data_IF_457553718786
#
_entry.id   IF_457553718786
#
_cell.length_a   1.000
_cell.length_b   1.000
_cell.length_c   1.000
_cell.angle_alpha   90.00
_cell.angle_beta   90.00
_cell.angle_gamma   90.00
#
_symmetry.space_group_name_H-M   'P 1'
#
loop_
_entity.id
_entity.type
_entity.pdbx_description
1 polymer ?
#
# COMPACT_ATOMS: atom_id res chain seq x y z
N UNK A 1 8.85 -3.62 -45.45
CA UNK A 1 8.62 -3.13 -44.24
C UNK A 1 7.47 -4.11 -43.29
N UNK A 2 6.20 -4.29 -44.17
CA UNK A 2 5.05 -4.20 -43.85
C UNK A 2 5.03 -5.50 -42.77
N UNK A 3 5.43 -6.94 -43.26
CA UNK A 3 5.40 -8.06 -43.03
C UNK A 3 6.04 -8.70 -40.79
N UNK A 4 6.79 -7.55 -40.31
CA UNK A 4 7.02 -7.67 -38.87
C UNK A 4 5.89 -7.35 -38.10
N UNK A 5 4.92 -6.33 -38.42
CA UNK A 5 3.97 -6.59 -37.11
C UNK A 5 3.23 -7.43 -37.22
N UNK A 6 2.71 -7.85 -38.09
CA UNK A 6 1.42 -8.92 -37.95
C UNK A 6 2.05 -10.48 -37.26
N UNK A 7 3.45 -10.37 -37.52
CA UNK A 7 4.12 -12.33 -36.44
C UNK A 7 4.24 -11.62 -35.30
N UNK A 8 4.39 -10.21 -35.07
CA UNK A 8 4.45 -10.15 -33.06
C UNK A 8 2.99 -10.16 -32.66
N UNK A 9 1.80 -9.76 -33.38
CA UNK A 9 0.87 -9.81 -32.73
C UNK A 9 -0.01 -10.77 -32.87
N UNK A 10 0.24 -11.94 -33.58
CA UNK A 10 0.35 -13.51 -33.51
C UNK A 10 0.75 -14.11 -32.31
N UNK A 11 2.11 -13.67 -31.71
CA UNK A 11 2.42 -14.27 -30.75
C UNK A 11 2.11 -13.97 -29.42
N UNK A 12 2.00 -12.25 -29.26
CA UNK A 12 1.24 -11.66 -28.55
C UNK A 12 -0.27 -12.72 -27.88
N UNK A 13 -0.66 -12.49 -28.82
CA UNK A 13 -2.67 -13.83 -28.78
C UNK A 13 -2.21 -15.03 -28.14
N UNK A 14 -1.10 -15.61 -28.87
CA UNK A 14 -0.71 -16.90 -28.12
C UNK A 14 0.30 -17.25 -27.18
N UNK A 15 0.88 -16.52 -26.68
CA UNK A 15 1.14 -16.38 -25.52
C UNK A 15 0.04 -15.66 -24.03
N UNK A 16 -0.76 -14.89 -24.40
CA UNK A 16 -2.21 -14.28 -23.55
C UNK A 16 -2.83 -15.94 -23.19
N UNK A 17 -3.46 -16.73 -24.69
CA UNK A 17 -3.98 -17.89 -24.86
C UNK A 17 -3.46 -18.55 -24.01
N UNK A 18 -1.95 -19.14 -23.90
CA UNK A 18 -1.28 -20.23 -22.90
C UNK A 18 -1.12 -19.47 -21.94
N UNK A 19 -0.96 -18.53 -21.42
CA UNK A 19 -1.38 -18.20 -20.14
C UNK A 19 -2.39 -18.32 -19.64
N UNK A 20 -3.54 -17.88 -19.79
CA UNK A 20 -5.09 -17.64 -19.87
C UNK A 20 -5.23 -19.63 -19.21
N UNK A 21 -4.54 -20.47 -20.48
CA UNK A 21 -4.95 -21.88 -20.18
C UNK A 21 -4.53 -22.46 -19.20
N UNK A 22 -3.22 -22.19 -18.42
CA UNK A 22 -2.65 -22.58 -17.43
C UNK A 22 -2.99 -21.85 -16.21
N UNK A 23 -3.41 -20.76 -16.41
CA UNK A 23 -3.99 -20.08 -15.12
C UNK A 23 -5.57 -20.18 -15.11
N UNK A 24 -6.74 -20.89 -15.90
CA UNK A 24 -7.67 -20.70 -15.90
C UNK A 24 -8.92 -21.19 -14.55
N UNK A 25 -8.24 -21.79 -14.12
CA UNK A 25 -8.85 -21.74 -12.75
C UNK A 25 -8.43 -20.75 -11.91
N UNK A 26 -7.55 -19.67 -11.80
CA UNK A 26 -7.70 -18.82 -11.22
C UNK A 26 -8.28 -17.61 -11.75
N UNK A 27 -8.85 -17.38 -13.49
CA UNK A 27 -9.07 -16.65 -13.70
C UNK A 27 -11.58 -16.69 -13.15
N UNK A 28 -11.49 -18.11 -13.12
CA UNK A 28 -12.52 -18.51 -12.76
C UNK A 28 -12.87 -18.27 -11.67
N UNK A 29 -11.98 -18.72 -10.19
CA UNK A 29 -12.34 -18.48 -9.15
C UNK A 29 -12.19 -16.83 -8.99
N UNK A 30 -11.85 -15.64 -9.88
CA UNK A 30 -11.98 -14.39 -9.47
C UNK A 30 -13.03 -14.31 -10.21
N UNK A 31 -13.58 -14.18 -11.78
CA UNK A 31 -14.81 -13.95 -12.17
C UNK A 31 -16.22 -14.65 -11.14
N UNK A 32 -16.04 -15.65 -10.66
CA UNK A 32 -16.75 -16.54 -9.85
C UNK A 32 -17.04 -15.88 -8.29
N UNK A 33 -16.29 -14.94 -8.02
CA UNK A 33 -16.00 -14.49 -6.71
C UNK A 33 -16.92 -13.01 -7.00
N UNK A 34 -16.54 -12.39 -8.50
CA UNK A 34 -17.13 -10.84 -8.70
C UNK A 34 -18.75 -11.22 -8.73
N UNK A 35 -18.99 -12.40 -9.33
CA UNK A 35 -20.29 -12.96 -9.56
C UNK A 35 -20.90 -12.94 -8.31
N UNK A 36 -20.47 -13.65 -7.78
CA UNK A 36 -20.94 -14.25 -6.35
C UNK A 36 -21.45 -12.87 -5.48
N UNK A 37 -20.50 -12.13 -5.35
CA UNK A 37 -20.51 -11.12 -4.60
C UNK A 37 -21.92 -9.99 -5.41
N UNK A 38 -21.80 -9.63 -6.63
CA UNK A 38 -22.39 -9.03 -7.40
C UNK A 38 -24.10 -9.05 -7.16
N UNK A 39 -24.22 -10.61 -6.95
CA UNK A 39 -25.70 -11.69 -7.21
C UNK A 39 -26.46 -11.25 -5.20
N UNK A 40 -25.31 -12.08 -4.48
CA UNK A 40 -25.14 -11.32 -3.23
C UNK A 40 -26.12 -10.38 -2.51
N UNK A 41 -25.28 -8.66 -3.40
CA UNK A 41 -25.52 -7.43 -3.08
C UNK A 41 -27.00 -7.52 -3.51
N UNK A 42 -27.34 -7.89 -4.78
CA UNK A 42 -28.54 -7.94 -5.54
C UNK A 42 -29.92 -8.44 -4.67
N UNK A 43 -29.25 -9.48 -4.51
CA UNK A 43 -30.18 -10.59 -4.22
C UNK A 43 -30.97 -10.39 -2.34
N UNK A 44 -29.53 -9.81 -1.74
CA UNK A 44 -29.84 -9.21 -0.26
C UNK A 44 -30.55 -8.00 -0.43
N UNK A 45 -30.80 -7.01 -1.31
CA UNK A 45 -31.08 -5.72 -1.30
C UNK A 45 -30.03 -5.06 -0.25
N UNK A 46 -28.88 -5.05 -0.26
CA UNK A 46 -27.99 -4.51 0.45
C UNK A 46 -27.96 -2.86 -0.12
N UNK A 47 -27.88 -1.82 0.87
CA UNK A 47 -28.00 -0.78 0.52
C UNK A 47 -26.25 -0.09 -0.60
N UNK A 48 -26.28 0.32 -1.23
CA UNK A 48 -25.36 0.75 -2.26
C UNK A 48 -24.27 1.36 -1.24
N UNK A 49 -24.58 2.36 -0.51
CA UNK A 49 -23.68 2.82 0.67
C UNK A 49 -22.84 2.02 1.64
N UNK A 50 -23.64 1.10 1.64
CA UNK A 50 -22.62 -0.17 2.49
C UNK A 50 -21.80 -0.89 2.05
N UNK A 51 -22.18 -1.69 0.89
CA UNK A 51 -21.68 -2.85 -0.06
C UNK A 51 -21.87 -2.19 -1.73
N UNK A 52 -21.52 -1.37 -2.05
CA UNK A 52 -21.47 -1.49 -4.25
C UNK A 52 -21.89 -2.87 -4.66
N UNK A 53 -22.61 -2.98 -5.45
CA UNK A 53 -22.22 -4.14 -6.91
C UNK A 53 -21.06 -3.17 -7.04
N UNK A 54 -20.15 -4.60 -7.35
CA UNK A 54 -18.65 -4.38 -8.81
C UNK A 54 -19.46 -3.78 -10.01
N UNK A 55 -20.88 -3.92 -10.86
CA UNK A 55 -21.18 -3.80 -11.58
C UNK A 55 -21.46 -1.73 -11.67
N UNK A 56 -21.48 -1.59 -10.35
CA UNK A 56 -22.23 -0.22 -9.83
C UNK A 56 -20.56 0.72 -9.79
N UNK A 57 -19.63 0.17 -9.37
CA UNK A 57 -18.26 1.03 -9.07
C UNK A 57 -17.64 0.75 -10.48
N UNK A 58 -18.17 -0.12 -11.52
CA UNK A 58 -17.31 0.39 -12.67
C UNK A 58 -18.16 1.26 -13.41
N UNK A 59 -19.39 1.32 -13.22
CA UNK A 59 -20.22 2.54 -14.16
C UNK A 59 -19.99 3.70 -13.51
N UNK A 60 -19.62 4.13 -11.91
CA UNK A 60 -18.85 5.07 -11.43
C UNK A 60 -17.45 5.54 -12.13
N UNK A 61 -16.36 4.55 -12.42
CA UNK A 61 -15.65 4.46 -13.16
C UNK A 61 -15.61 5.12 -14.11
N UNK A 62 -16.03 4.74 -15.70
CA UNK A 62 -16.07 5.12 -16.90
C UNK A 62 -17.74 5.84 -16.94
N UNK A 63 -18.48 6.14 -16.33
CA UNK A 63 -19.47 7.30 -16.69
C UNK A 63 -19.61 8.51 -15.73
N UNK A 64 -19.47 9.67 -16.76
CA UNK A 64 -19.87 10.41 -15.30
C UNK A 64 -21.65 10.72 -14.99
N UNK A 65 -21.33 10.47 -13.63
CA UNK A 65 -22.75 10.76 -13.03
C UNK A 65 -22.81 12.36 -12.65
N UNK A 66 -24.14 12.67 -13.16
CA UNK A 66 -24.71 14.25 -13.24
C UNK A 66 -23.92 14.46 -12.00
N UNK A 67 -24.57 14.48 -10.61
CA UNK A 67 -24.72 14.66 -9.45
C UNK A 67 -22.77 14.24 -8.98
N UNK A 68 -22.29 14.16 -9.79
CA UNK A 68 -20.80 13.62 -9.16
C UNK A 68 -19.49 14.66 -9.16
N UNK A 69 -18.89 14.75 -8.69
CA UNK A 69 -17.55 15.98 -8.51
C UNK A 69 -16.64 15.28 -8.51
N UNK A 70 -16.42 14.61 -9.42
CA UNK A 70 -14.94 13.47 -9.24
C UNK A 70 -13.45 14.36 -9.14
N UNK A 71 -13.88 14.62 -9.01
CA UNK A 71 -12.55 15.88 -8.84
C UNK A 71 -10.95 14.90 -8.88
N UNK A 72 -10.67 13.88 -9.24
CA UNK A 72 -9.47 12.83 -9.12
C UNK A 72 -8.11 13.24 -9.23
N UNK A 73 -7.73 14.42 -10.17
CA UNK A 73 -6.85 15.31 -10.18
C UNK A 73 -6.64 16.18 -8.70
N UNK A 74 -7.43 16.31 -7.93
CA UNK A 74 -7.09 17.18 -6.91
C UNK A 74 -6.83 15.84 -6.04
N UNK A 75 -7.76 14.78 -5.61
CA UNK A 75 -7.66 13.31 -4.83
C UNK A 75 -6.06 12.86 -5.05
N UNK A 76 -5.67 12.19 -6.41
CA UNK A 76 -4.95 11.86 -6.47
C UNK A 76 -3.23 12.94 -6.41
N UNK A 77 -3.40 13.95 -6.63
CA UNK A 77 -2.61 15.36 -5.98
C UNK A 77 -2.33 15.46 -4.36
N UNK A 78 -3.57 15.29 -3.50
CA UNK A 78 -3.32 15.27 -3.02
C UNK A 78 -3.11 14.07 -1.66
N UNK A 79 -3.60 13.04 -2.13
CA UNK A 79 -2.54 11.48 -1.67
C UNK A 79 -1.51 11.75 -1.94
N UNK A 80 -1.09 11.86 -2.87
CA UNK A 80 0.38 11.39 -3.61
C UNK A 80 1.50 12.93 -2.39
N UNK A 81 1.00 13.64 -2.18
CA UNK A 81 1.81 14.57 -1.64
C UNK A 81 1.63 14.68 -0.18
N UNK A 82 0.64 13.79 0.23
CA UNK A 82 0.75 13.60 1.88
C UNK A 82 1.59 12.09 2.11
N UNK A 83 1.43 10.95 0.85
CA UNK A 83 2.12 10.23 1.06
C UNK A 83 3.61 10.36 0.63
N UNK A 84 4.20 11.08 -0.19
CA UNK A 84 5.73 11.29 -0.19
C UNK A 84 6.34 12.41 0.96
N UNK A 85 5.44 13.67 1.51
CA UNK A 85 5.92 14.33 2.53
C UNK A 85 5.60 13.15 3.86
N UNK A 86 5.19 12.30 4.08
CA UNK A 86 5.12 11.33 4.85
C UNK A 86 5.79 10.52 5.36
N UNK A 87 5.90 9.84 3.70
CA UNK A 87 7.51 8.76 3.63
C UNK A 87 8.58 9.39 3.85
N UNK A 88 8.52 10.39 2.98
CA UNK A 88 10.26 11.49 3.38
C UNK A 88 10.31 11.35 4.95
N UNK A 89 9.74 12.27 5.46
CA UNK A 89 9.78 12.57 7.08
C UNK A 89 10.20 11.20 7.79
N UNK A 90 9.59 10.18 7.61
CA UNK A 90 9.85 8.87 8.25
C UNK A 90 11.06 8.26 7.31
N UNK A 91 10.94 8.33 6.49
CA UNK A 91 12.65 7.57 5.68
C UNK A 91 13.47 8.37 6.55
N UNK A 92 13.74 9.30 6.40
CA UNK A 92 15.16 10.49 7.15
C UNK A 92 15.06 10.21 8.95
N UNK A 93 14.34 10.06 9.27
CA UNK A 93 14.23 10.55 10.77
C UNK A 93 14.54 8.94 11.21
N UNK A 94 13.21 7.99 10.46
CA UNK A 94 13.44 6.05 11.12
C UNK A 94 14.78 5.92 10.56
N UNK A 95 15.12 5.73 9.09
CA UNK A 95 16.71 5.03 9.09
C UNK A 95 18.02 5.94 9.77
N UNK A 96 17.60 7.08 10.22
CA UNK A 96 18.98 7.90 10.57
C UNK A 96 18.99 7.51 12.15
N UNK A 97 18.04 6.98 12.41
CA UNK A 97 17.41 6.45 13.93
C UNK A 97 17.98 5.52 13.94
N UNK A 98 17.73 4.45 13.43
CA UNK A 98 18.29 2.87 13.20
C UNK A 98 20.22 2.76 12.86
N UNK A 99 20.41 3.67 12.08
CA UNK A 99 21.66 3.56 12.08
C UNK A 99 22.24 4.25 12.94
N UNK A 100 22.29 4.99 13.92
CA UNK A 100 22.62 5.47 15.09
C UNK A 100 22.54 3.87 16.02
N UNK A 101 21.30 3.08 16.49
CA UNK A 101 20.83 2.95 17.27
C UNK A 101 22.08 0.79 16.91
N UNK A 102 21.81 0.87 15.50
CA UNK A 102 22.73 -0.15 14.45
C UNK A 102 24.36 -0.34 15.09
N UNK A 103 24.92 1.13 15.62
CA UNK A 103 26.49 0.81 16.04
C UNK A 103 26.83 0.39 17.39
N UNK A 104 25.63 0.15 17.97
CA UNK A 104 26.00 -0.78 19.67
C UNK A 104 25.23 -1.51 19.35
N UNK A 105 25.45 -2.70 19.59
CA UNK A 105 24.78 -4.00 19.57
C UNK A 105 23.33 -3.88 20.83
N UNK A 106 24.06 -3.46 22.20
CA UNK A 106 23.65 -3.61 23.59
C UNK A 106 22.69 -2.64 23.48
N UNK A 107 22.61 -1.36 22.63
CA UNK A 107 21.68 -0.36 22.26
C UNK A 107 20.35 -1.13 21.53
N UNK A 108 20.82 -1.37 20.52
CA UNK A 108 19.93 -2.31 19.22
C UNK A 108 18.78 -3.49 20.36
N UNK A 109 19.94 -3.84 20.74
CA UNK A 109 19.43 -5.17 21.93
C UNK A 109 18.38 -5.05 22.88
N UNK A 110 18.41 -3.37 23.30
CA UNK A 110 17.57 -3.11 24.32
C UNK A 110 16.11 -2.03 24.03
N UNK A 111 16.67 -1.43 22.71
CA UNK A 111 15.27 -0.81 21.73
C UNK A 111 14.57 -1.75 20.58
N UNK A 112 15.21 -2.56 20.19
CA UNK A 112 14.45 -3.60 19.00
C UNK A 112 12.74 -4.00 20.19
N UNK A 113 13.29 -4.83 21.38
CA UNK A 113 11.71 -4.90 21.98
C UNK A 113 10.98 -3.91 22.45
N UNK A 114 11.36 -3.06 22.71
CA UNK A 114 10.72 -1.89 23.20
C UNK A 114 9.58 -1.24 21.92
N UNK A 115 10.73 -1.14 21.02
CA UNK A 115 9.67 -0.44 19.30
C UNK A 115 9.08 -1.38 18.77
N UNK A 116 8.55 -2.82 19.07
CA UNK A 116 8.11 -3.96 18.55
C UNK A 116 7.02 -3.33 19.58
N UNK A 117 7.20 -3.69 20.98
CA UNK A 117 6.05 -3.76 21.76
C UNK A 117 5.11 -2.08 21.30
N UNK A 118 6.03 -0.94 21.06
CA UNK A 118 5.01 0.48 20.56
C UNK A 118 4.46 -0.10 19.71
N UNK A 119 4.61 -0.80 18.43
CA UNK A 119 4.00 -0.49 17.12
C UNK A 119 3.17 -1.54 17.08
N UNK A 120 3.32 -2.48 18.85
CA UNK A 120 1.99 -3.55 18.82
C UNK A 120 0.44 -2.95 19.03
N UNK A 121 1.17 -1.67 19.26
CA UNK A 121 -0.11 -0.53 19.84
C UNK A 121 -1.39 -0.07 18.70
N UNK A 122 -2.46 -0.23 18.66
CA UNK A 122 -3.23 0.06 18.16
C UNK A 122 -3.38 1.60 17.52
N UNK A 123 -2.62 2.10 16.72
CA UNK A 123 -3.01 3.38 16.15
C UNK A 123 -4.03 4.15 15.79
N UNK A 124 -4.60 3.15 15.51
CA UNK A 124 -5.74 3.86 14.59
C UNK A 124 -6.73 4.37 15.25
N UNK A 125 -6.61 4.10 16.74
CA UNK A 125 -7.21 5.01 18.26
C UNK A 125 -7.03 6.21 18.24
N UNK A 126 -5.70 6.40 17.79
CA UNK A 126 -5.18 7.77 18.27
C UNK A 126 -5.23 8.64 17.34
N UNK A 127 -5.40 7.90 15.86
CA UNK A 127 -5.91 9.13 14.90
C UNK A 127 -6.96 10.08 14.61
N UNK A 128 -8.15 9.71 15.40
CA UNK A 128 -9.38 10.10 15.68
C UNK A 128 -8.82 11.67 16.45
N UNK A 129 -8.09 11.47 17.67
CA UNK A 129 -8.00 12.53 18.49
C UNK A 129 -6.86 13.87 18.20
N UNK A 130 -5.92 13.00 16.91
CA UNK A 130 -5.32 13.92 16.45
C UNK A 130 -6.07 14.63 15.51
N UNK A 131 -6.92 14.12 14.82
CA UNK A 131 -7.91 14.73 14.61
C UNK A 131 -8.98 15.79 15.08
N UNK A 132 -9.60 15.13 16.27
CA UNK A 132 -10.22 16.54 16.59
C UNK A 132 -9.17 17.68 17.24
N UNK A 133 -7.66 17.62 17.36
CA UNK A 133 -7.03 18.45 18.02
C UNK A 133 -6.58 19.64 16.84
N UNK A 134 -5.76 18.94 15.73
CA UNK A 134 -5.41 19.63 14.51
C UNK A 134 -6.15 19.73 13.24
N UNK A 135 -7.42 19.24 13.37
CA UNK A 135 -8.21 19.62 12.58
C UNK A 135 -7.90 18.66 10.91
N UNK A 136 -8.93 18.42 9.77
CA UNK A 136 -8.16 18.15 8.76
C UNK A 136 -7.37 18.89 8.30
N UNK A 137 -6.50 17.76 7.60
CA UNK A 137 -5.57 18.84 6.17
C UNK A 137 -4.17 17.88 6.42
N UNK A 138 -3.55 17.91 5.24
CA UNK A 138 -1.79 17.72 4.62
C UNK A 138 -1.35 17.17 5.83
N UNK A 139 -0.98 18.37 6.65
CA UNK A 139 -0.01 18.42 8.14
C UNK A 139 -0.46 17.39 9.35
N UNK A 140 -2.25 17.15 9.58
CA UNK A 140 -2.74 16.04 9.93
C UNK A 140 -2.49 14.74 9.72
N UNK A 141 -2.23 14.65 8.19
CA UNK A 141 -2.34 13.34 7.66
C UNK A 141 -0.72 12.60 7.57
N UNK A 142 -0.47 13.84 7.34
CA UNK A 142 1.49 13.82 7.16
C UNK A 142 1.81 13.07 8.71
N UNK A 143 1.19 13.81 9.91
CA UNK A 143 1.88 13.30 11.14
C UNK A 143 1.41 11.86 11.55
N UNK A 144 -0.18 11.48 10.91
CA UNK A 144 -0.63 9.97 11.17
C UNK A 144 -0.18 8.61 10.12
N UNK A 145 0.66 9.74 8.90
CA UNK A 145 1.03 8.71 8.59
C UNK A 145 2.74 7.91 8.72
N UNK A 146 3.54 9.29 9.21
CA UNK A 146 4.65 9.13 10.37
C UNK A 146 4.27 8.32 11.55
N UNK A 147 3.58 8.13 12.43
CA UNK A 147 3.73 7.60 13.72
C UNK A 147 3.54 5.99 13.23
N UNK A 148 2.30 6.19 12.24
CA UNK A 148 1.96 4.61 11.52
C UNK A 148 3.04 4.01 11.10
N UNK A 149 4.32 4.70 10.51
CA UNK A 149 4.95 4.17 9.82
C UNK A 149 6.30 4.17 10.70
N UNK A 150 7.04 5.00 11.22
CA UNK A 150 7.78 5.47 11.99
C UNK A 150 8.56 3.82 12.84
N UNK A 151 8.09 3.41 13.57
CA UNK A 151 7.94 2.15 14.02
C UNK A 151 8.56 1.00 13.59
N UNK A 152 7.62 0.94 12.17
CA UNK A 152 8.38 -0.16 11.44
C UNK A 152 9.21 0.18 10.61
N UNK A 153 9.36 1.38 10.35
CA UNK A 153 10.90 1.64 9.47
C UNK A 153 11.64 1.72 10.10
N UNK A 154 12.08 2.09 11.29
CA UNK A 154 12.89 1.94 11.66
C UNK A 154 13.72 0.26 12.05
N UNK A 155 12.42 -0.24 12.82
CA UNK A 155 12.73 -1.80 13.48
C UNK A 155 13.30 -2.55 11.85
N UNK A 156 12.31 -2.18 10.80
CA UNK A 156 12.87 -2.81 9.29
C UNK A 156 14.20 -2.90 9.28
N UNK A 157 14.82 -1.50 8.88
CA UNK A 157 15.78 -0.47 8.52
C UNK A 157 17.12 -1.78 9.66
N UNK A 158 16.95 -1.27 11.16
CA UNK A 158 17.83 -2.26 12.11
C UNK A 158 17.99 -3.48 12.20
N UNK A 159 17.10 -4.19 11.38
CA UNK A 159 17.07 -5.82 10.80
C UNK A 159 17.81 -5.88 9.71
N UNK A 160 17.50 -4.88 8.39
CA UNK A 160 18.14 -4.96 7.81
C UNK A 160 19.59 -4.86 7.52
N UNK A 161 19.98 -3.50 8.29
CA UNK A 161 21.42 -3.64 8.69
C UNK A 161 22.19 -4.69 9.25
N UNK A 162 21.37 -5.14 9.78
CA UNK A 162 21.97 -6.28 11.13
C UNK A 162 22.12 -7.32 10.35
N UNK A 163 21.26 -8.26 9.16
CA UNK A 163 21.07 -9.07 8.18
C UNK A 163 22.58 -9.45 7.02
N UNK A 164 23.88 -8.48 7.24
CA UNK A 164 24.82 -8.20 6.59
C UNK A 164 25.45 -9.94 7.11
N UNK A 165 26.22 -10.36 6.15
CA UNK A 165 27.13 -11.03 6.93
C UNK A 165 28.30 -10.70 7.14
N UNK A 166 29.14 -10.84 8.67
CA UNK A 166 30.11 -10.59 9.09
C UNK A 166 31.56 -10.86 8.06
N UNK A 167 31.56 -11.87 7.50
CA UNK A 167 32.65 -11.90 6.42
C UNK A 167 32.94 -10.55 5.45
N UNK A 168 31.64 -10.21 5.22
CA UNK A 168 31.77 -9.03 4.55
C UNK A 168 32.26 -7.53 5.04
N UNK A 169 31.99 -7.29 6.35
CA UNK A 169 32.60 -6.28 6.89
C UNK A 169 34.20 -6.27 7.90
N UNK A 170 34.40 -7.93 7.23
CA UNK A 170 35.85 -8.39 7.95
C UNK A 170 36.72 -7.72 6.40
N UNK A 171 36.00 -7.98 5.73
CA UNK A 171 37.19 -7.41 4.33
C UNK A 171 37.22 -6.12 4.19
N UNK A 172 36.74 -4.94 5.23
CA UNK A 172 36.71 -3.54 4.65
C UNK A 172 37.50 -3.39 6.03
N UNK A 173 38.01 -4.30 6.87
CA UNK A 173 38.28 -3.91 8.07
C UNK A 173 39.87 -4.04 7.90
#
# INVERSE_FOLDING_TARGET
MKKNGQKAKSAWRQKTVELIRKNYRSVLVIIGFFLLWEFSVVWFKVPEFVLPPPSSALKHLFVKQADANYNWPLHIRTTLQEFILGFCVTAVLGIGLAIVFVWSKKVKDLVLPLFTFINSLPIIAIAPLILLWMGYGIKTNILIAFLVSFFPVVINTMTGLDSIEDDLLDLIR
#
